data_IF_903702697940
#
_entry.id   IF_903702697940
#
_cell.length_a   1.000
_cell.length_b   1.000
_cell.length_c   1.000
_cell.angle_alpha   90.00
_cell.angle_beta   90.00
_cell.angle_gamma   90.00
#
_symmetry.space_group_name_H-M   'P 1'
#
loop_
_entity.id
_entity.type
_entity.pdbx_description
1 polymer ?
#
# COMPACT_ATOMS: atom_id res chain seq x y z
N UNK A 1 13.77 -15.74 11.20
CA UNK A 1 13.22 -14.30 10.37
C UNK A 1 13.54 -14.55 8.95
N UNK A 2 12.49 -14.76 8.50
CA UNK A 2 12.87 -14.37 6.62
C UNK A 2 13.21 -13.02 6.62
N UNK A 3 14.16 -12.82 5.89
CA UNK A 3 15.03 -11.47 5.23
C UNK A 3 14.80 -11.22 3.71
N UNK A 4 14.22 -11.75 3.24
CA UNK A 4 14.36 -11.49 1.11
C UNK A 4 12.88 -11.98 1.19
N UNK A 5 11.71 -11.21 0.23
CA UNK A 5 10.90 -11.92 -0.49
C UNK A 5 10.90 -12.05 -2.24
N UNK A 6 10.98 -11.71 -2.49
CA UNK A 6 10.85 -11.73 -4.19
C UNK A 6 9.44 -11.35 -4.90
N UNK A 7 9.13 -10.71 -6.11
CA UNK A 7 8.11 -10.21 -6.31
C UNK A 7 7.26 -11.48 -6.98
N UNK A 8 8.00 -12.39 -7.54
CA UNK A 8 7.48 -13.37 -7.92
C UNK A 8 6.88 -14.82 -6.74
N UNK A 9 7.62 -14.52 -5.92
CA UNK A 9 7.10 -15.56 -4.84
C UNK A 9 5.93 -14.66 -3.81
N UNK A 10 6.12 -13.78 -3.97
CA UNK A 10 4.59 -13.10 -3.18
C UNK A 10 3.07 -12.69 -4.35
N UNK A 11 3.84 -12.43 -5.70
CA UNK A 11 2.77 -12.35 -6.27
C UNK A 11 1.93 -13.77 -6.29
N UNK A 12 2.88 -14.95 -6.49
CA UNK A 12 2.07 -16.65 -6.69
C UNK A 12 1.11 -16.53 -5.46
N UNK A 13 0.64 -15.85 -4.60
CA UNK A 13 -0.15 -16.44 -3.33
C UNK A 13 -1.19 -15.60 -3.82
N UNK A 14 -1.13 -14.39 -4.57
CA UNK A 14 -2.58 -13.42 -5.49
C UNK A 14 -3.07 -13.85 -6.22
N UNK A 15 -4.71 -14.41 -6.66
CA UNK A 15 -5.19 -13.75 -5.50
C UNK A 15 -4.96 -14.71 -4.18
N UNK A 16 -5.65 -14.25 -2.91
CA UNK A 16 -5.71 -14.73 -2.07
C UNK A 16 -6.96 -15.40 -1.98
N UNK A 17 -7.06 -15.76 -0.13
CA UNK A 17 -8.40 -16.02 0.17
C UNK A 17 -9.28 -15.43 -0.03
N UNK A 18 -11.09 -15.77 -0.63
CA UNK A 18 -11.96 -15.41 -0.58
C UNK A 18 -12.12 -14.54 0.36
N UNK A 19 -12.62 -13.23 0.90
CA UNK A 19 -13.58 -12.54 2.03
C UNK A 19 -14.90 -11.79 1.62
N UNK A 20 -15.43 -11.18 2.21
CA UNK A 20 -16.91 -10.57 2.10
C UNK A 20 -16.07 -9.32 1.73
N UNK A 21 -14.87 -8.75 1.44
CA UNK A 21 -14.39 -7.56 1.16
C UNK A 21 -13.41 -7.95 -0.59
N UNK A 22 -13.33 -8.98 -0.42
CA UNK A 22 -12.94 -9.95 -1.63
C UNK A 22 -13.41 -11.11 -2.12
N UNK A 23 -14.55 -10.85 -3.15
CA UNK A 23 -15.20 -12.21 -3.80
C UNK A 23 -14.30 -12.51 -4.64
N UNK A 24 -13.05 -11.84 -5.14
CA UNK A 24 -12.22 -12.43 -6.32
C UNK A 24 -11.11 -13.27 -5.61
N UNK A 25 -11.08 -13.19 -4.26
CA UNK A 25 -9.90 -12.99 -3.79
C UNK A 25 -8.79 -11.63 -3.06
N UNK A 26 -8.12 -12.29 -2.13
CA UNK A 26 -7.45 -11.28 -1.53
C UNK A 26 -6.10 -10.63 -3.22
N UNK A 27 -6.70 -9.20 -3.02
CA UNK A 27 -5.12 -8.73 -4.23
C UNK A 27 -4.14 -8.53 -3.33
N UNK A 28 -3.67 -8.65 -2.15
CA UNK A 28 -2.38 -8.91 -1.67
C UNK A 28 -1.98 -9.99 -1.07
N UNK A 29 -0.71 -9.76 -0.73
CA UNK A 29 -0.06 -10.71 -0.10
C UNK A 29 1.23 -10.09 0.90
N UNK A 30 1.43 -10.83 2.54
CA UNK A 30 2.14 -10.26 3.17
C UNK A 30 3.82 -10.94 2.70
N UNK A 31 4.83 -9.94 2.62
CA UNK A 31 5.81 -10.40 2.11
C UNK A 31 6.71 -11.03 3.20
N UNK A 32 6.84 -9.99 4.14
CA UNK A 32 8.05 -9.63 5.40
C UNK A 32 6.99 -8.93 6.90
N UNK A 33 7.47 -9.51 7.44
CA UNK A 33 7.44 -8.86 8.85
C UNK A 33 7.84 -8.52 10.21
N UNK A 34 7.79 -7.49 10.73
CA UNK A 34 8.80 -7.67 12.06
C UNK A 34 8.26 -6.85 12.97
N UNK A 35 8.12 -6.85 14.49
CA UNK A 35 7.72 -6.12 15.27
C UNK A 35 5.43 -5.45 14.77
N UNK A 36 5.77 -4.22 14.89
CA UNK A 36 4.68 -3.56 14.03
C UNK A 36 4.38 -3.81 12.53
N UNK A 37 5.90 -3.86 11.90
CA UNK A 37 5.75 -3.51 10.54
C UNK A 37 5.41 -4.32 9.87
N UNK A 38 5.14 -4.23 9.09
CA UNK A 38 4.26 -5.31 7.81
C UNK A 38 4.99 -5.07 6.02
N UNK A 39 5.44 -5.67 5.29
CA UNK A 39 5.28 -5.33 4.16
C UNK A 39 4.65 -6.01 3.33
N UNK A 40 3.79 -5.89 2.27
CA UNK A 40 2.86 -6.70 1.04
C UNK A 40 3.47 -5.93 -0.01
N UNK A 41 2.57 -7.07 -1.01
CA UNK A 41 2.94 -6.84 -2.33
C UNK A 41 1.30 -6.39 -2.57
N UNK A 42 0.78 -5.33 -3.28
CA UNK A 42 -0.79 -5.06 -3.35
C UNK A 42 -1.01 -4.85 -4.96
N UNK A 43 -1.85 -5.36 -5.69
CA UNK A 43 -1.84 -5.68 -7.06
C UNK A 43 -3.77 -5.78 -7.30
N UNK A 44 -4.29 -4.73 -7.08
CA UNK A 44 -5.90 -4.54 -7.35
C UNK A 44 -5.95 -4.11 -8.84
N UNK A 45 -7.27 -4.65 -9.25
CA UNK A 45 -7.19 -5.07 -10.52
C UNK A 45 -9.15 -4.33 -10.67
N UNK A 46 -9.30 -3.36 -11.42
CA UNK A 46 -10.41 -2.51 -11.87
C UNK A 46 -10.80 -1.45 -10.73
N UNK A 47 -11.05 -1.73 -9.08
CA UNK A 47 -11.45 -1.35 -8.65
C UNK A 47 -10.32 -1.56 -7.21
N UNK A 48 -10.50 -0.27 -6.54
CA UNK A 48 -9.51 -0.50 -5.19
C UNK A 48 -10.29 -0.26 -4.07
N UNK A 49 -10.47 -1.67 -3.13
CA UNK A 49 -11.75 -1.86 -2.02
C UNK A 49 -11.15 -0.60 -0.56
N UNK A 50 -9.65 -0.45 -0.78
CA UNK A 50 -9.07 0.07 0.50
C UNK A 50 -9.76 0.98 1.40
N UNK A 51 -9.43 0.52 2.95
CA UNK A 51 -10.20 1.60 3.70
C UNK A 51 -9.20 2.12 4.85
N UNK A 52 -9.14 3.43 5.55
CA UNK A 52 -8.34 3.62 5.98
C UNK A 52 -7.85 2.71 6.60
N UNK A 53 -6.27 2.82 7.36
CA UNK A 53 -5.50 1.65 7.97
C UNK A 53 -5.63 2.83 9.37
N UNK A 54 -5.16 1.76 10.06
CA UNK A 54 -4.61 2.03 11.81
C UNK A 54 -3.07 2.44 11.91
N UNK A 55 -2.36 1.90 10.42
CA UNK A 55 -0.98 1.98 10.61
C UNK A 55 -0.16 3.37 9.57
N UNK A 56 0.94 4.00 9.46
CA UNK A 56 1.43 4.49 8.18
C UNK A 56 1.61 3.56 7.07
N UNK A 57 1.44 3.81 5.98
CA UNK A 57 2.06 3.65 4.71
C UNK A 57 2.75 4.58 3.70
N UNK A 58 3.77 3.33 3.36
CA UNK A 58 4.66 3.69 2.48
C UNK A 58 4.71 3.00 1.03
N UNK A 59 3.98 3.63 -0.01
CA UNK A 59 4.35 2.84 -1.50
C UNK A 59 5.05 2.92 -1.96
N UNK A 60 5.85 2.00 -2.28
CA UNK A 60 6.51 1.88 -4.30
C UNK A 60 5.99 1.47 -4.62
N UNK A 61 6.05 2.47 -6.03
CA UNK A 61 5.32 1.81 -7.33
C UNK A 61 6.22 1.11 -7.87
N UNK A 62 5.60 -0.59 -7.63
CA UNK A 62 6.46 -1.16 -8.30
C UNK A 62 6.11 -1.31 -9.97
N UNK A 63 4.96 -1.28 -10.44
CA UNK A 63 4.06 -1.15 -12.12
C UNK A 63 3.37 -0.11 -12.19
N UNK A 64 2.92 0.34 -13.17
CA UNK A 64 1.51 0.77 -14.01
C UNK A 64 2.02 2.18 -13.23
N UNK A 65 0.71 3.11 -13.88
CA UNK A 65 0.66 4.28 -13.81
C UNK A 65 -1.03 4.08 -13.17
N UNK A 66 -0.85 5.52 -12.51
CA UNK A 66 -2.41 6.32 -11.92
C UNK A 66 -2.34 7.46 -10.79
N UNK A 67 -3.54 7.60 -10.51
CA UNK A 67 -3.29 8.38 -9.47
C UNK A 67 -3.69 7.61 -7.74
N UNK A 68 -3.10 8.57 -6.70
CA UNK A 68 -3.71 7.93 -5.01
C UNK A 68 -4.35 9.41 -4.77
N UNK A 69 -5.73 8.84 -4.95
CA UNK A 69 -6.10 10.14 -4.06
C UNK A 69 -5.96 10.14 -2.14
N UNK A 70 -5.41 11.33 -1.48
CA UNK A 70 -5.46 11.07 -0.30
C UNK A 70 -5.73 12.43 0.44
N UNK A 71 -7.02 12.26 1.24
CA UNK A 71 -7.70 13.40 1.68
C UNK A 71 -8.93 14.42 0.45
N UNK A 72 -9.23 13.21 -0.90
CA UNK A 72 -9.52 14.37 -1.57
C UNK A 72 -8.61 14.71 -2.95
N UNK A 73 -6.82 14.89 -2.52
CA UNK A 73 -6.21 15.50 -3.29
C UNK A 73 -5.75 14.26 -4.08
N UNK A 74 -5.62 15.05 -5.21
CA UNK A 74 -5.16 13.97 -6.42
C UNK A 74 -3.68 13.89 -6.21
N UNK A 75 -2.69 12.36 -6.54
CA UNK A 75 -1.10 12.52 -7.09
C UNK A 75 -1.49 11.21 -7.68
N UNK A 76 -0.23 12.07 -9.03
CA UNK A 76 -0.53 11.05 -10.03
C UNK A 76 0.72 10.25 -9.68
N UNK A 77 1.22 9.18 -10.16
CA UNK A 77 2.16 8.36 -9.72
C UNK A 77 2.54 7.67 -11.15
N UNK A 78 3.63 6.76 -11.22
CA UNK A 78 4.47 5.88 -11.89
C UNK A 78 4.85 5.34 -11.16
N UNK A 79 5.87 3.82 -11.87
CA UNK A 79 6.66 3.03 -11.50
C UNK A 79 7.84 3.52 -10.82
N UNK A 80 8.46 3.45 -9.67
CA UNK A 80 9.55 4.07 -9.11
C UNK A 80 9.08 5.03 -7.76
N UNK A 81 7.99 5.32 -7.97
CA UNK A 81 7.67 6.01 -7.37
C UNK A 81 7.27 5.83 -5.75
N UNK A 82 7.86 6.82 -4.74
CA UNK A 82 7.42 6.69 -3.47
C UNK A 82 6.20 7.83 -3.13
N UNK A 83 5.00 7.12 -2.24
CA UNK A 83 3.74 7.82 -1.95
C UNK A 83 3.56 7.46 -0.08
N UNK A 84 3.66 8.27 0.56
CA UNK A 84 3.48 8.21 2.13
C UNK A 84 1.54 9.04 2.44
N UNK A 85 1.23 8.01 3.10
CA UNK A 85 -0.19 8.62 3.60
C UNK A 85 0.02 7.93 5.42
N UNK A 86 -0.56 9.07 5.72
CA UNK A 86 -0.47 8.64 7.67
C UNK A 86 -2.03 7.97 8.24
N UNK A 87 -1.37 7.44 8.77
CA UNK A 87 -2.68 6.28 9.48
C UNK A 87 -3.55 7.35 9.71
N UNK A 88 -4.94 6.72 9.67
CA UNK A 88 -6.35 6.87 9.42
C UNK A 88 -6.94 7.76 8.39
N UNK A 89 -5.60 8.21 7.83
CA UNK A 89 -6.16 8.96 6.58
C UNK A 89 -6.49 8.02 5.53
N UNK A 90 -8.00 9.02 5.03
CA UNK A 90 -8.63 8.06 3.72
C UNK A 90 -7.82 8.38 2.45
N UNK A 91 -7.53 7.17 1.90
CA UNK A 91 -6.66 7.28 0.51
C UNK A 91 -7.60 5.84 -0.92
N UNK A 92 -7.44 6.27 -1.19
CA UNK A 92 -7.64 5.50 -2.59
C UNK A 92 -6.83 5.30 -3.98
N UNK A 93 -6.27 4.03 -4.51
CA UNK A 93 -5.76 4.45 -5.76
C UNK A 93 -7.03 4.31 -6.74
N UNK A 94 -7.07 5.00 -7.84
CA UNK A 94 -7.80 5.66 -8.90
C UNK A 94 -6.88 5.45 -10.25
N UNK A 95 -7.79 5.44 -11.34
CA UNK A 95 -7.21 5.60 -12.73
C UNK A 95 -5.67 5.01 -12.89
N UNK A 96 -5.74 3.57 -12.27
CA UNK A 96 -4.46 2.97 -12.26
C UNK A 96 -4.46 1.98 -13.98
N UNK A 97 -3.35 2.06 -14.18
CA UNK A 97 -3.44 0.84 -15.51
C UNK A 97 -3.55 -0.44 -15.00
N UNK A 98 -3.81 -1.41 -16.23
CA UNK A 98 -3.98 -2.68 -15.93
C UNK A 98 -3.02 -3.61 -15.23
N UNK A 99 -1.68 -3.00 -15.52
CA UNK A 99 -0.49 -3.39 -14.67
C UNK A 99 -0.20 -3.13 -13.52
N UNK A 100 -0.91 -2.16 -12.70
CA UNK A 100 -0.48 -1.28 -11.41
C UNK A 100 -0.36 -3.00 -11.04
N UNK A 101 0.62 -2.56 -9.92
CA UNK A 101 0.89 -2.96 -8.49
C UNK A 101 1.90 -2.36 -7.72
N UNK A 102 2.13 -2.20 -6.44
CA UNK A 102 3.03 -1.56 -5.67
C UNK A 102 3.48 -2.52 -4.22
N UNK A 103 4.44 -2.42 -3.56
CA UNK A 103 4.81 -2.55 -2.24
C UNK A 103 4.43 -1.89 -1.36
N UNK A 104 4.13 -2.10 -0.31
CA UNK A 104 2.75 -1.35 0.59
C UNK A 104 3.70 -1.63 2.25
N UNK A 105 4.50 -0.52 2.96
CA UNK A 105 4.66 -1.15 4.20
C UNK A 105 3.75 -0.15 5.09
N UNK A 106 3.27 -1.12 5.61
CA UNK A 106 2.63 -0.43 7.23
C UNK A 106 3.44 -0.47 8.30
N UNK A 107 3.62 0.98 8.38
CA UNK A 107 4.77 1.23 9.79
C UNK A 107 4.44 1.84 10.91
N UNK A 108 4.41 1.86 12.40
CA UNK A 108 4.63 2.62 13.17
C UNK A 108 3.49 1.57 13.78
N UNK A 109 2.72 2.21 15.21
CA UNK A 109 1.91 1.42 16.07
C UNK A 109 0.41 1.87 15.36
N UNK A 110 -0.96 1.70 16.04
CA UNK A 110 -2.12 2.01 15.82
C UNK A 110 -2.17 3.53 15.98
N UNK A 111 -2.47 4.36 15.14
CA UNK A 111 -2.51 5.93 15.37
C UNK A 111 -1.54 6.43 14.26
N UNK A 112 -0.23 5.35 14.17
CA UNK A 112 1.03 5.94 13.17
C UNK A 112 1.99 6.64 14.22
N UNK A 113 2.46 7.11 13.48
CA UNK A 113 3.97 7.32 13.81
C UNK A 113 3.71 9.02 14.32
N UNK A 114 3.74 9.20 15.67
CA UNK A 114 3.78 10.89 16.13
C UNK A 114 5.09 11.73 15.61
N UNK A 115 3.82 12.83 14.71
CA UNK A 115 5.00 13.77 13.99
C UNK A 115 5.62 14.32 15.23
N UNK A 116 6.73 14.67 14.71
CA UNK A 116 7.99 14.98 16.24
C UNK A 116 7.55 16.68 15.86
N UNK A 117 7.64 17.21 16.93
CA UNK A 117 7.62 18.79 17.18
C UNK A 117 8.69 19.00 16.02
N UNK A 118 8.54 19.66 14.66
CA UNK A 118 9.35 20.13 13.68
C UNK A 118 9.75 19.12 12.61
N UNK A 119 8.86 18.47 12.19
CA UNK A 119 8.69 17.43 11.04
C UNK A 119 7.87 18.62 9.93
N UNK A 120 8.85 19.89 9.63
CA UNK A 120 8.41 20.85 8.49
C UNK A 120 9.41 19.69 7.14
N UNK A 121 8.85 18.70 6.81
CA UNK A 121 9.23 17.71 5.70
C UNK A 121 8.70 18.68 4.42
N UNK A 122 8.78 19.62 4.16
CA UNK A 122 8.63 20.10 2.60
C UNK A 122 9.28 21.16 2.81
N UNK A 123 10.68 21.24 1.72
CA UNK A 123 10.77 22.82 0.63
C UNK A 123 9.36 22.92 -0.02
#
# INVERSE_FOLDING_TARGET
MKVKATFEEVLSRIPGPVTAEWPMGERFAVALAHGTMSIEYYAPIDHDPQTPHEQDEVYFIHRGTGELVISGDRHSFNAGDCLFVPALVEHRFENFSGDFGTWVVFWGPKGGEKSSEGDSFYP
#
